data_IF_723124366688
#
_entry.id   IF_723124366688
#
_cell.length_a   1.000
_cell.length_b   1.000
_cell.length_c   1.000
_cell.angle_alpha   90.00
_cell.angle_beta   90.00
_cell.angle_gamma   90.00
#
_symmetry.space_group_name_H-M   'P 1'
#
loop_
_entity.id
_entity.type
_entity.pdbx_description
1 polymer ?
#
# COMPACT_ATOMS: atom_id res chain seq x y z
N UNK A 1 10.88 -1.80 18.68
CA UNK A 1 10.76 -2.28 17.24
C UNK A 1 9.44 -0.79 16.97
N UNK A 2 10.08 -0.59 15.38
CA UNK A 2 8.91 -0.01 15.02
C UNK A 2 7.20 -0.36 14.40
N UNK A 3 6.42 0.34 15.06
CA UNK A 3 5.20 -0.33 14.86
C UNK A 3 4.58 0.47 14.20
N UNK A 4 4.03 1.37 12.88
CA UNK A 4 3.07 1.61 12.44
C UNK A 4 2.39 1.10 11.01
N UNK A 5 2.31 2.08 10.06
CA UNK A 5 2.03 1.58 8.61
C UNK A 5 2.72 1.27 7.77
N UNK A 6 4.01 1.79 8.11
CA UNK A 6 5.19 1.66 7.49
C UNK A 6 5.39 0.30 7.43
N UNK A 7 5.60 -0.38 8.80
CA UNK A 7 5.77 -2.05 8.84
C UNK A 7 5.32 -2.70 8.67
N UNK A 8 3.59 -2.23 8.77
CA UNK A 8 2.16 -2.97 8.76
C UNK A 8 1.69 -3.58 7.17
N UNK A 9 2.24 -3.15 6.25
CA UNK A 9 1.89 -2.74 4.88
C UNK A 9 2.22 -4.02 4.22
N UNK A 10 1.60 -4.21 3.03
CA UNK A 10 1.68 -5.59 2.06
C UNK A 10 3.44 -5.36 1.08
N UNK A 11 3.96 -4.49 1.36
CA UNK A 11 5.38 -4.13 0.55
C UNK A 11 5.22 -4.33 -1.27
N UNK A 12 3.77 -3.14 -1.65
CA UNK A 12 3.59 -3.37 -2.81
C UNK A 12 4.52 -1.91 -2.97
N UNK A 13 5.30 -2.06 -4.64
CA UNK A 13 5.88 -0.71 -4.48
C UNK A 13 4.88 -0.87 -6.34
N UNK A 14 4.27 0.31 -6.07
CA UNK A 14 2.95 0.19 -6.98
C UNK A 14 2.39 1.90 -7.10
N UNK A 15 2.25 2.49 -8.34
CA UNK A 15 1.73 3.54 -8.38
C UNK A 15 0.48 4.12 -8.76
N UNK A 16 -0.01 3.30 -9.26
CA UNK A 16 -1.81 2.92 -9.01
C UNK A 16 -1.95 1.56 -10.57
N UNK A 17 -3.21 1.24 -9.91
CA UNK A 17 -3.79 -0.06 -10.84
C UNK A 17 -4.25 0.96 -12.25
N UNK A 18 -4.85 0.40 -13.40
CA UNK A 18 -5.09 1.22 -14.88
C UNK A 18 -6.94 1.75 -14.30
N UNK A 19 -7.23 0.99 -13.43
CA UNK A 19 -8.63 1.11 -13.02
C UNK A 19 -8.72 1.89 -11.78
N UNK A 20 -7.68 2.20 -10.81
CA UNK A 20 -7.56 3.34 -9.69
C UNK A 20 -7.50 4.54 -10.94
N UNK A 21 -6.74 4.57 -11.57
CA UNK A 21 -6.05 5.76 -12.32
C UNK A 21 -7.60 6.51 -13.05
N UNK A 22 -8.82 5.39 -13.73
CA UNK A 22 -9.67 5.92 -14.16
C UNK A 22 -10.34 6.05 -13.43
N UNK A 23 -10.68 5.59 -12.30
CA UNK A 23 -11.38 6.30 -11.31
C UNK A 23 -11.28 7.39 -10.64
N UNK A 24 -9.78 7.76 -10.72
CA UNK A 24 -8.94 8.91 -10.27
C UNK A 24 -9.39 10.14 -11.32
N UNK A 25 -9.29 9.93 -12.52
CA UNK A 25 -10.02 10.80 -13.84
C UNK A 25 -11.17 11.15 -13.74
N UNK A 26 -11.95 10.33 -13.07
CA UNK A 26 -13.17 10.69 -12.46
C UNK A 26 -13.38 11.91 -12.05
N UNK A 27 -12.52 12.65 -11.14
CA UNK A 27 -12.39 13.65 -10.60
C UNK A 27 -11.11 14.95 -10.05
N UNK A 28 -10.45 14.13 -10.85
CA UNK A 28 -8.86 15.24 -11.23
C UNK A 28 -8.75 14.84 -12.78
N UNK A 29 -8.03 15.93 -12.99
CA UNK A 29 -7.09 16.47 -14.04
C UNK A 29 -6.34 15.61 -14.85
N UNK A 30 -5.89 15.51 -15.79
CA UNK A 30 -4.83 14.54 -16.70
C UNK A 30 -3.25 15.09 -15.57
N UNK A 31 -3.34 16.24 -15.63
CA UNK A 31 -2.29 16.92 -14.77
C UNK A 31 -1.95 16.39 -13.80
N UNK A 32 -3.18 16.61 -12.43
CA UNK A 32 -2.81 16.00 -11.09
C UNK A 32 -2.50 14.93 -11.36
N UNK A 33 -3.24 13.95 -12.12
CA UNK A 33 -2.57 12.39 -12.10
C UNK A 33 -1.35 11.97 -12.79
N UNK A 34 -0.78 12.64 -13.45
CA UNK A 34 0.41 12.85 -13.88
C UNK A 34 1.23 12.90 -12.81
N UNK A 35 0.97 14.09 -12.37
CA UNK A 35 1.92 15.10 -10.79
C UNK A 35 2.30 13.77 -9.26
N UNK A 36 0.55 12.84 -9.19
CA UNK A 36 0.89 12.22 -8.28
C UNK A 36 1.36 11.27 -8.84
N UNK A 37 1.21 10.29 -9.87
CA UNK A 37 1.97 9.07 -10.58
C UNK A 37 3.51 9.54 -10.20
N UNK A 38 4.43 10.81 -10.79
CA UNK A 38 5.59 10.79 -11.01
C UNK A 38 6.38 11.47 -9.34
N UNK A 39 5.41 11.95 -8.42
CA UNK A 39 5.93 12.45 -7.56
C UNK A 39 5.89 10.23 -6.63
N UNK A 40 5.41 9.16 -6.82
CA UNK A 40 4.86 7.71 -6.51
C UNK A 40 6.25 7.24 -6.96
N UNK A 41 6.38 7.48 -8.08
CA UNK A 41 7.98 7.16 -9.24
C UNK A 41 8.52 7.40 -8.79
N UNK A 42 9.44 8.68 -8.59
CA UNK A 42 10.04 9.62 -7.85
C UNK A 42 10.56 9.30 -6.44
N UNK A 43 9.55 9.48 -5.59
CA UNK A 43 9.98 8.46 -4.05
C UNK A 43 10.28 7.45 -4.14
N UNK A 44 9.84 6.62 -4.89
CA UNK A 44 10.35 5.13 -4.88
C UNK A 44 11.87 5.31 -5.47
N UNK A 45 12.05 5.86 -6.49
CA UNK A 45 13.46 5.73 -6.73
C UNK A 45 14.11 6.58 -5.98
N UNK A 46 14.07 7.58 -4.99
CA UNK A 46 14.85 7.80 -4.03
C UNK A 46 15.11 6.38 -3.06
N UNK A 47 13.82 6.38 -2.88
CA UNK A 47 13.71 5.41 -1.29
C UNK A 47 14.89 4.14 -1.65
N UNK A 48 14.86 3.40 -3.32
CA UNK A 48 15.92 2.44 -3.85
C UNK A 48 17.12 3.23 -4.05
N UNK A 49 17.56 4.21 -3.97
CA UNK A 49 18.60 4.85 -4.27
C UNK A 49 19.31 5.17 -2.53
N UNK A 50 18.16 5.25 -2.04
CA UNK A 50 18.83 5.82 -0.55
C UNK A 50 19.00 4.41 0.55
N UNK A 51 18.21 3.57 -0.12
CA UNK A 51 19.18 2.65 1.04
C UNK A 51 19.16 1.17 0.22
N UNK A 52 19.66 1.04 -0.80
CA UNK A 52 19.88 -0.08 -1.93
C UNK A 52 18.67 -0.97 -2.23
N UNK A 53 18.37 -1.68 -3.37
CA UNK A 53 17.40 -2.72 -3.53
C UNK A 53 17.79 -4.28 -2.57
N UNK A 54 18.92 -4.57 -2.11
CA UNK A 54 19.31 -5.59 -2.10
C UNK A 54 18.98 -5.43 -0.33
N UNK A 55 19.06 -4.14 -0.06
CA UNK A 55 18.64 -3.97 1.18
C UNK A 55 17.51 -4.38 2.28
N UNK A 56 16.47 -3.95 0.70
CA UNK A 56 15.11 -3.85 1.10
C UNK A 56 14.69 -5.17 0.53
N UNK A 57 15.12 -5.84 -0.05
CA UNK A 57 14.57 -6.99 -0.95
C UNK A 57 13.35 -6.72 -1.81
N UNK A 58 14.33 -5.35 -2.47
CA UNK A 58 13.38 -5.05 -3.58
C UNK A 58 13.37 -6.00 -5.31
N UNK A 59 12.40 -6.57 -5.38
CA UNK A 59 12.14 -7.57 -6.26
C UNK A 59 11.15 -7.28 -7.72
N UNK A 60 11.51 -6.82 -8.73
CA UNK A 60 10.50 -6.56 -10.12
C UNK A 60 9.94 -7.38 -10.56
N UNK A 61 9.14 -7.98 -9.67
CA UNK A 61 7.90 -9.14 -10.11
C UNK A 61 6.72 -8.43 -11.13
N UNK A 62 7.14 -7.44 -11.43
CA UNK A 62 5.67 -7.12 -12.05
C UNK A 62 4.03 -6.63 -11.16
N UNK A 63 3.16 -6.29 -11.43
CA UNK A 63 1.92 -6.50 -11.33
C UNK A 63 1.42 -6.57 -11.97
N UNK A 64 -0.32 -7.57 -11.41
CA UNK A 64 -1.26 -7.51 -12.39
C UNK A 64 -2.24 -6.70 -11.87
N UNK A 65 -3.41 -6.43 -12.39
CA UNK A 65 -5.05 -6.09 -11.95
C UNK A 65 -5.87 -7.31 -12.90
N UNK A 66 -6.40 -8.06 -11.94
CA UNK A 66 -7.16 -8.87 -11.82
C UNK A 66 -8.47 -8.80 -12.07
N UNK A 67 -9.92 -8.84 -12.70
CA UNK A 67 -11.26 -9.11 -12.59
C UNK A 67 -11.81 -10.21 -12.41
N UNK A 68 -12.39 -9.83 -12.14
CA UNK A 68 -13.46 -10.77 -10.92
C UNK A 68 -14.72 -11.05 -12.33
N UNK A 69 -15.25 -12.25 -12.46
CA UNK A 69 -15.86 -12.66 -13.36
C UNK A 69 -17.35 -11.56 -13.67
N UNK A 70 -17.98 -11.38 -12.48
CA UNK A 70 -18.70 -10.01 -12.18
C UNK A 70 -18.30 -8.68 -12.69
N UNK A 71 -17.11 -8.10 -12.93
CA UNK A 71 -16.64 -7.14 -13.00
C UNK A 71 -16.52 -6.86 -14.52
N UNK A 72 -17.34 -6.70 -15.45
CA UNK A 72 -17.64 -7.12 -16.72
C UNK A 72 -17.16 -5.52 -17.17
N UNK A 73 -18.18 -4.53 -16.48
CA UNK A 73 -18.27 -3.41 -16.85
C UNK A 73 -16.46 -2.32 -16.40
N UNK A 74 -16.33 -2.22 -15.49
CA UNK A 74 -14.76 -2.02 -15.14
C UNK A 74 -14.06 -2.77 -15.76
N UNK A 75 -13.78 -4.09 -16.26
CA UNK A 75 -12.86 -4.68 -17.39
C UNK A 75 -13.06 -3.99 -18.68
N UNK A 76 -14.36 -3.69 -19.61
CA UNK A 76 -14.39 -3.49 -20.78
C UNK A 76 -13.73 -1.70 -20.70
N UNK A 77 -14.08 -0.99 -19.50
CA UNK A 77 -13.55 0.14 -19.78
C UNK A 77 -12.28 0.64 -19.40
N UNK A 78 -11.79 -0.66 -18.37
CA UNK A 78 -10.11 -0.61 -18.67
C UNK A 78 -9.49 -0.90 -20.25
N UNK A 79 -10.09 -1.93 -20.79
CA UNK A 79 -9.31 -2.51 -22.13
C UNK A 79 -9.67 -1.46 -23.08
N UNK A 80 -10.80 -1.03 -23.34
CA UNK A 80 -11.32 0.48 -23.83
C UNK A 80 -10.37 1.80 -23.66
N UNK A 81 -9.72 2.15 -22.44
CA UNK A 81 -9.08 3.36 -21.75
C UNK A 81 -7.22 2.87 -21.96
N UNK A 82 -7.22 1.97 -21.87
CA UNK A 82 -5.33 0.98 -21.83
C UNK A 82 -4.62 1.93 -22.49
N UNK A 83 -4.83 2.30 -24.16
CA UNK A 83 -3.91 3.23 -24.80
C UNK A 83 -4.22 4.69 -24.26
N UNK A 84 -4.84 5.18 -23.97
CA UNK A 84 -5.16 6.57 -23.50
C UNK A 84 -3.85 6.73 -22.44
N UNK A 85 -4.43 5.50 -21.21
CA UNK A 85 -3.71 5.79 -20.18
C UNK A 85 -1.95 5.59 -19.96
N UNK A 86 -1.97 4.90 -21.33
CA UNK A 86 -0.29 4.65 -21.39
C UNK A 86 0.14 5.54 -22.44
N UNK A 87 -0.75 6.70 -23.00
CA UNK A 87 -0.19 8.02 -23.75
C UNK A 87 -0.66 8.43 -22.62
N UNK A 88 -1.20 8.47 -22.17
CA UNK A 88 -1.10 9.54 -20.88
C UNK A 88 0.46 9.41 -19.96
N UNK A 89 0.70 8.43 -19.56
CA UNK A 89 1.97 8.05 -18.58
C UNK A 89 3.13 7.80 -19.27
N UNK A 90 3.07 8.00 -21.01
CA UNK A 90 4.64 7.87 -21.38
C UNK A 90 5.86 8.97 -21.36
N UNK A 91 5.40 10.32 -20.34
CA UNK A 91 6.34 11.28 -20.32
C UNK A 91 7.19 10.36 -19.47
N UNK A 92 6.81 10.17 -17.94
CA UNK A 92 7.18 9.08 -16.72
C UNK A 92 7.92 8.06 -17.02
N UNK A 93 7.35 7.22 -17.99
CA UNK A 93 7.70 5.72 -18.45
C UNK A 93 8.66 5.49 -19.76
N UNK A 94 8.73 6.06 -20.76
CA UNK A 94 8.77 6.22 -21.64
C UNK A 94 8.27 5.14 -22.80
N UNK A 95 7.84 3.92 -22.08
CA UNK A 95 7.19 3.04 -22.57
C UNK A 95 5.50 2.57 -22.10
N UNK A 96 5.14 1.71 -22.77
CA UNK A 96 3.55 1.39 -22.10
C UNK A 96 4.07 0.59 -21.00
N UNK A 97 2.83 1.40 -20.05
CA UNK A 97 2.79 1.07 -18.76
C UNK A 97 1.86 -0.19 -18.17
N UNK A 98 1.20 -0.62 -19.20
CA UNK A 98 0.07 -1.76 -19.30
C UNK A 98 -0.25 -2.36 -20.07
N UNK A 99 0.05 -3.21 -20.09
CA UNK A 99 -0.16 -4.31 -20.93
C UNK A 99 -1.36 -5.28 -20.56
N UNK A 100 -2.61 -5.94 -21.93
CA UNK A 100 -3.10 -7.10 -21.72
C UNK A 100 -2.28 -8.12 -21.60
N UNK A 101 -2.80 -9.17 -20.64
CA UNK A 101 -1.94 -10.44 -20.65
C UNK A 101 -3.34 -11.85 -20.55
N UNK A 102 -2.91 -12.77 -20.86
CA UNK A 102 -3.58 -13.46 -20.35
C UNK A 102 -3.59 -14.09 -18.28
N UNK A 103 -5.19 -14.52 -18.17
CA UNK A 103 -4.74 -14.23 -16.88
C UNK A 103 -4.54 -15.65 -16.36
N UNK A 104 -3.59 -15.75 -15.50
CA UNK A 104 -2.78 -17.13 -15.22
C UNK A 104 -3.33 -18.22 -14.53
N UNK A 105 -3.34 -19.20 -15.15
CA UNK A 105 -4.50 -20.16 -14.79
C UNK A 105 -4.24 -21.06 -13.66
N UNK A 106 -3.54 -20.47 -12.68
CA UNK A 106 -3.87 -20.92 -11.40
C UNK A 106 -5.09 -20.29 -11.00
N UNK A 107 -5.58 -19.38 -11.09
CA UNK A 107 -6.68 -18.30 -10.32
C UNK A 107 -8.19 -19.23 -10.79
N UNK A 108 -9.29 -18.79 -10.08
CA UNK A 108 -10.05 -19.14 -10.66
C UNK A 108 -11.40 -17.80 -10.63
N UNK A 109 -12.56 -18.25 -11.46
CA UNK A 109 -13.63 -17.14 -11.42
C UNK A 109 -13.35 -15.79 -11.66
N UNK A 110 -12.04 -15.50 -12.63
CA UNK A 110 -11.64 -14.50 -13.04
C UNK A 110 -11.57 -14.20 -14.57
N UNK A 111 -11.27 -13.13 -14.91
CA UNK A 111 -11.75 -12.56 -16.61
C UNK A 111 -10.74 -13.10 -16.89
N UNK A 112 -11.26 -13.91 -18.08
CA UNK A 112 -9.81 -14.40 -19.28
C UNK A 112 -7.98 -13.57 -19.65
N UNK A 113 -8.30 -12.16 -19.60
CA UNK A 113 -7.40 -11.19 -19.53
C UNK A 113 -7.36 -10.65 -18.53
N UNK A 114 -6.12 -9.95 -17.89
CA UNK A 114 -5.92 -8.98 -17.19
C UNK A 114 -4.64 -7.49 -17.34
N UNK A 115 -4.90 -6.69 -16.79
CA UNK A 115 -3.95 -5.86 -17.18
C UNK A 115 -2.51 -6.13 -16.29
N UNK A 116 -1.40 -6.24 -16.79
CA UNK A 116 -0.04 -6.23 -16.41
C UNK A 116 1.00 -4.88 -16.94
N UNK A 117 1.19 -4.82 -15.22
CA UNK A 117 2.66 -3.44 -15.49
C UNK A 117 3.78 -4.33 -15.27
N UNK A 118 4.99 -4.39 -15.61
CA UNK A 118 6.35 -4.77 -15.71
C UNK A 118 7.01 -3.55 -14.58
N UNK A 119 6.47 -2.22 -14.45
CA UNK A 119 7.37 -0.75 -13.58
C UNK A 119 6.68 -1.21 -12.18
N UNK A 120 5.90 -2.59 -11.54
CA UNK A 120 5.22 -2.69 -10.27
C UNK A 120 6.29 -3.80 -9.71
N UNK A 121 6.71 -3.39 -8.49
CA UNK A 121 7.87 -4.63 -7.68
C UNK A 121 6.90 -4.82 -6.16
N UNK A 122 7.98 -5.87 -5.46
CA UNK A 122 7.74 -5.72 -4.50
C UNK A 122 8.73 -5.19 -3.40
N UNK A 123 8.80 -5.49 -1.97
CA UNK A 123 9.67 -5.26 -1.55
C UNK A 123 9.33 -5.79 0.12
N UNK A 124 10.33 -5.64 0.64
CA UNK A 124 10.10 -6.31 2.34
C UNK A 124 9.64 -4.72 3.49
N UNK A 125 9.30 -4.39 3.64
CA UNK A 125 8.69 -3.29 4.85
C UNK A 125 9.85 -3.81 5.69
N UNK A 126 9.57 -4.74 6.82
CA UNK A 126 10.71 -5.03 7.69
C UNK A 126 11.99 -4.06 7.50
N UNK A 127 12.63 -5.09 6.03
CA UNK A 127 14.39 -4.52 5.85
C UNK A 127 14.07 -3.38 5.54
N UNK A 128 13.49 -3.06 4.82
CA UNK A 128 13.15 -1.39 4.78
C UNK A 128 12.80 -0.44 5.69
N UNK A 129 12.17 -0.59 7.08
CA UNK A 129 12.54 -0.06 8.09
C UNK A 129 13.84 -0.11 9.26
N UNK A 130 14.24 -1.31 8.74
CA UNK A 130 15.64 -1.70 9.74
C UNK A 130 16.32 -0.95 9.26
N UNK A 131 17.02 -1.04 7.42
CA UNK A 131 18.08 -0.70 6.62
C UNK A 131 17.40 1.20 6.81
N UNK A 132 16.34 1.51 6.77
CA UNK A 132 16.32 3.22 7.27
C UNK A 132 16.03 3.94 8.69
N UNK A 133 16.44 3.05 9.73
CA UNK A 133 17.06 3.27 10.84
C UNK A 133 18.25 3.08 11.23
N UNK A 134 18.92 2.11 10.60
CA UNK A 134 20.51 2.02 10.61
C UNK A 134 20.65 3.68 9.83
N UNK A 135 20.41 4.04 8.92
CA UNK A 135 21.09 5.13 8.14
C UNK A 135 20.25 6.32 9.15
N UNK A 136 19.38 6.38 9.99
CA UNK A 136 19.16 8.06 10.73
C UNK A 136 20.18 7.31 11.76
N UNK A 137 20.32 6.06 12.32
CA UNK A 137 21.58 6.26 13.25
C UNK A 137 22.86 6.59 12.84
N UNK A 138 23.16 6.29 11.89
CA UNK A 138 24.42 6.76 11.12
C UNK A 138 25.00 8.03 11.09
N UNK A 139 23.66 9.09 10.79
CA UNK A 139 23.51 10.14 10.74
C UNK A 139 23.80 11.19 12.29
N UNK A 140 23.67 10.22 13.34
CA UNK A 140 23.70 10.81 14.59
C UNK A 140 22.53 11.14 15.16
N UNK A 141 21.11 10.51 14.30
CA UNK A 141 19.86 11.38 14.79
C UNK A 141 19.88 10.34 15.75
N UNK A 142 18.73 10.86 16.78
CA UNK A 142 18.46 10.16 18.26
C UNK A 142 16.90 9.66 17.70
N UNK A 143 16.21 8.57 17.99
CA UNK A 143 15.45 8.01 18.23
C UNK A 143 14.89 7.54 19.72
N UNK A 144 13.53 8.43 20.07
CA UNK A 144 13.35 8.06 21.16
C UNK A 144 11.86 7.22 21.08
N UNK A 145 11.94 6.01 21.51
CA UNK A 145 11.30 5.21 21.80
C UNK A 145 10.31 5.45 23.01
N UNK A 146 8.68 5.15 23.06
CA UNK A 146 7.69 4.79 24.07
C UNK A 146 7.49 6.63 24.41
N UNK A 147 7.88 7.53 23.64
CA UNK A 147 7.36 8.68 23.66
C UNK A 147 6.66 9.21 23.22
N UNK A 148 5.33 9.42 24.00
CA UNK A 148 4.06 9.83 23.25
C UNK A 148 3.71 11.31 23.23
N UNK A 149 3.91 12.15 22.63
CA UNK A 149 3.49 13.38 22.26
C UNK A 149 2.37 13.72 22.60
N UNK A 150 1.23 14.61 23.47
CA UNK A 150 0.66 15.06 23.80
C UNK A 150 0.06 16.24 23.34
N UNK A 151 1.02 17.22 23.49
CA UNK A 151 0.76 18.49 22.94
C UNK A 151 2.04 19.01 22.48
N UNK A 152 1.96 20.22 21.35
CA UNK A 152 3.41 21.02 21.40
C UNK A 152 2.63 22.42 21.42
N UNK A 153 3.23 23.50 21.89
CA UNK A 153 3.11 25.02 21.78
C UNK A 153 4.35 25.50 21.03
N UNK A 154 4.41 26.37 19.93
CA UNK A 154 5.15 27.39 19.27
C UNK A 154 4.89 28.69 20.35
N UNK A 155 6.57 28.96 20.05
CA UNK A 155 6.85 30.50 20.38
C UNK A 155 7.90 31.45 19.66
N UNK A 156 8.43 32.63 19.89
CA UNK A 156 8.86 32.78 18.86
C UNK A 156 10.44 32.66 18.52
N UNK A 157 10.96 31.80 19.54
CA UNK A 157 12.47 31.11 19.41
C UNK A 157 12.13 29.42 19.67
N UNK A 158 11.22 29.51 20.05
CA UNK A 158 11.11 27.60 19.88
C UNK A 158 10.04 26.93 20.09
N UNK A 159 9.59 25.43 19.42
CA UNK A 159 8.91 24.95 20.13
C UNK A 159 9.06 23.84 21.25
N UNK A 160 8.06 23.93 22.27
CA UNK A 160 8.09 23.41 23.49
C UNK A 160 6.96 21.96 23.14
N UNK A 161 7.20 20.89 23.50
CA UNK A 161 6.78 19.63 23.12
C UNK A 161 6.56 19.22 24.44
N UNK A 162 5.53 18.93 24.58
CA UNK A 162 5.11 17.82 26.01
C UNK A 162 4.59 16.40 25.90
N UNK A 163 5.60 15.48 26.28
CA UNK A 163 5.07 14.23 26.31
C UNK A 163 4.81 13.36 27.40
N UNK A 164 4.63 12.09 27.46
CA UNK A 164 4.09 10.84 28.54
C UNK A 164 5.26 10.65 29.39
N UNK A 165 6.81 11.90 29.41
CA UNK A 165 7.43 11.02 30.05
C UNK A 165 8.76 12.22 30.49
N UNK A 166 8.92 13.23 29.47
CA UNK A 166 9.78 14.20 29.56
C UNK A 166 9.43 15.34 28.36
N UNK A 167 9.61 16.76 28.89
CA UNK A 167 8.81 17.99 28.06
C UNK A 167 10.64 17.84 27.39
N UNK A 168 10.45 18.34 25.38
CA UNK A 168 11.39 18.53 25.12
C UNK A 168 11.27 19.79 24.76
N UNK A 169 12.35 20.43 24.04
CA UNK A 169 12.34 21.65 22.80
C UNK A 169 13.31 21.85 22.04
N UNK A 170 12.44 22.58 21.02
CA UNK A 170 13.38 22.67 19.65
C UNK A 170 13.41 23.91 19.17
N UNK A 171 13.98 24.00 18.13
CA UNK A 171 13.66 25.10 16.60
C UNK A 171 12.72 24.70 16.04
N UNK A 172 12.31 23.39 15.43
CA UNK A 172 11.13 23.02 14.30
C UNK A 172 10.53 22.07 14.59
N UNK A 173 9.52 21.48 14.88
CA UNK A 173 8.86 20.78 14.56
C UNK A 173 8.19 19.79 13.58
N UNK A 174 8.63 18.65 13.02
CA UNK A 174 7.62 17.99 11.90
C UNK A 174 6.75 17.07 12.08
N UNK A 175 5.39 16.99 11.77
CA UNK A 175 4.53 15.90 12.31
C UNK A 175 4.29 15.19 11.05
N UNK A 176 5.03 13.94 10.90
CA UNK A 176 4.83 13.22 10.31
C UNK A 176 3.75 11.42 10.97
N UNK A 177 3.02 12.45 11.43
CA UNK A 177 1.75 11.10 12.61
C UNK A 177 0.69 10.38 11.69
N UNK A 178 0.84 10.50 10.26
CA UNK A 178 0.02 9.66 9.18
C UNK A 178 -1.50 9.74 10.23
N UNK A 179 -2.27 8.91 10.08
CA UNK A 179 -3.67 8.99 10.15
C UNK A 179 -4.39 9.16 11.59
N UNK A 180 -2.89 9.65 12.50
CA UNK A 180 -2.98 10.00 14.27
C UNK A 180 -2.65 11.07 14.14
N UNK A 181 -2.47 11.83 12.84
CA UNK A 181 -2.61 13.49 12.89
C UNK A 181 -3.50 14.53 13.55
N UNK A 182 -4.94 13.77 13.62
CA UNK A 182 -6.33 14.85 14.55
C UNK A 182 -5.61 14.91 16.04
N UNK A 183 -4.72 14.00 16.39
CA UNK A 183 -4.42 14.03 17.88
C UNK A 183 -3.64 15.01 18.39
N UNK A 184 -2.46 15.81 17.04
CA UNK A 184 -1.62 16.61 17.46
C UNK A 184 -2.24 18.18 17.27
N UNK A 185 -2.67 18.25 15.84
CA UNK A 185 -3.55 19.23 14.89
C UNK A 185 -4.92 18.59 13.98
N UNK A 186 -5.63 19.47 13.62
CA UNK A 186 -6.93 19.22 13.24
C UNK A 186 -6.18 19.52 11.57
N UNK A 187 -6.26 18.41 10.96
CA UNK A 187 -6.12 18.03 9.61
C UNK A 187 -7.03 17.53 8.63
N UNK A 188 -7.36 17.58 7.85
CA UNK A 188 -7.97 16.67 6.90
C UNK A 188 -7.39 15.75 6.43
N UNK A 189 -7.20 14.92 7.47
CA UNK A 189 -6.66 13.28 7.73
C UNK A 189 -7.62 12.10 8.39
N UNK A 190 -8.11 11.65 7.39
CA UNK A 190 -9.11 10.47 8.51
C UNK A 190 -8.26 9.25 8.46
N UNK A 191 -8.43 8.88 9.13
CA UNK A 191 -7.01 7.68 9.63
C UNK A 191 -8.39 6.72 9.21
N UNK A 192 -7.39 5.26 8.18
CA UNK A 192 -8.23 4.10 7.71
C UNK A 192 -7.60 2.90 8.18
N UNK A 193 -8.09 1.62 9.07
CA UNK A 193 -7.68 0.39 9.13
C UNK A 193 -7.53 -0.28 8.06
N UNK A 194 -6.37 -0.73 7.50
CA UNK A 194 -6.36 -2.02 6.41
C UNK A 194 -6.19 -3.28 7.11
N UNK A 195 -6.53 -4.49 6.56
CA UNK A 195 -6.52 -5.69 7.46
C UNK A 195 -5.58 -6.63 6.25
N UNK A 196 -4.99 -7.38 6.95
CA UNK A 196 -3.79 -8.51 6.16
C UNK A 196 -4.46 -9.66 6.95
N UNK A 197 -4.15 -10.83 6.57
CA UNK A 197 -3.48 -11.74 6.76
C UNK A 197 -2.58 -12.69 5.63
N UNK A 198 -1.89 -13.74 6.09
CA UNK A 198 -0.93 -14.36 5.73
C UNK A 198 -1.04 -15.71 6.14
N UNK A 199 -1.24 -16.35 5.10
CA UNK A 199 -0.80 -18.19 5.18
C UNK A 199 0.32 -18.70 5.81
N UNK A 200 0.34 -20.13 6.08
CA UNK A 200 1.39 -20.95 6.14
C UNK A 200 2.24 -20.64 4.76
N UNK A 201 3.02 -21.50 4.66
CA UNK A 201 3.89 -21.84 3.65
C UNK A 201 3.27 -23.19 2.77
N UNK A 202 2.74 -22.50 1.34
CA UNK A 202 1.79 -23.36 0.65
C UNK A 202 3.15 -24.47 -0.14
N UNK A 203 2.51 -25.48 -0.14
CA UNK A 203 3.34 -26.68 -0.82
C UNK A 203 3.14 -26.49 -2.35
N UNK A 204 4.37 -26.49 -3.78
CA UNK A 204 4.20 -26.26 -4.59
C UNK A 204 3.20 -24.97 -5.27
N UNK A 205 3.60 -23.76 -4.82
CA UNK A 205 3.31 -22.31 -5.09
C UNK A 205 4.06 -21.62 -6.11
N UNK A 206 2.92 -21.90 -7.07
CA UNK A 206 3.38 -21.06 -8.20
C UNK A 206 3.22 -19.47 -8.69
N UNK A 207 2.67 -19.37 -7.34
CA UNK A 207 1.72 -17.82 -8.03
C UNK A 207 3.66 -16.72 -7.32
N UNK A 208 3.30 -16.55 -8.52
CA UNK A 208 4.97 -15.12 -8.20
C UNK A 208 4.45 -13.34 -8.73
N UNK A 209 4.18 -12.71 -8.27
CA UNK A 209 3.99 -11.35 -8.30
C UNK A 209 3.05 -10.37 -7.48
N UNK A 210 2.75 -9.15 -7.71
CA UNK A 210 1.41 -8.48 -6.92
C UNK A 210 0.35 -8.23 -7.61
N UNK A 211 -0.33 -8.16 -7.25
CA UNK A 211 -2.01 -8.60 -7.86
C UNK A 211 -2.94 -7.62 -7.05
N UNK A 212 -3.78 -6.91 -7.72
CA UNK A 212 -4.77 -6.13 -7.70
C UNK A 212 -6.19 -6.40 -8.38
N UNK A 213 -7.01 -6.14 -7.37
CA UNK A 213 -8.66 -6.87 -7.67
C UNK A 213 -9.42 -5.36 -7.17
N UNK A 214 -10.75 -5.25 -7.36
CA UNK A 214 -11.92 -4.22 -7.34
C UNK A 214 -11.04 -2.83 -6.42
N UNK A 215 -10.56 -2.56 -8.20
CA UNK A 215 -9.73 -1.13 -7.92
C UNK A 215 -8.81 -0.80 -6.87
N UNK A 216 -8.15 -1.58 -6.86
CA UNK A 216 -7.15 -1.61 -5.51
C UNK A 216 -7.91 -2.04 -4.08
N UNK A 217 -9.14 -2.13 -4.10
CA UNK A 217 -9.66 -2.48 -2.52
C UNK A 217 -8.89 -4.15 -2.39
N UNK A 218 -8.66 -4.84 -2.88
CA UNK A 218 -8.18 -6.11 -2.72
C UNK A 218 -6.90 -6.04 -3.33
N UNK A 219 -5.72 -6.57 -2.73
CA UNK A 219 -4.44 -6.71 -2.88
C UNK A 219 -3.79 -7.99 -2.11
N UNK A 220 -3.02 -8.96 -2.85
CA UNK A 220 -2.29 -10.51 -2.67
C UNK A 220 -1.27 -9.97 -3.56
N UNK A 221 0.12 -10.99 -2.70
CA UNK A 221 1.22 -11.29 -3.31
C UNK A 221 1.86 -12.21 -2.93
N UNK A 222 2.71 -12.95 -3.11
CA UNK A 222 3.64 -13.94 -2.85
C UNK A 222 4.77 -13.72 -2.24
N UNK A 223 5.05 -14.23 -0.73
CA UNK A 223 6.22 -13.89 0.53
C UNK A 223 6.97 -15.35 0.05
N UNK A 224 7.94 -15.71 -0.12
CA UNK A 224 7.97 -17.23 0.30
C UNK A 224 7.42 -17.86 -1.10
N UNK A 225 6.84 -18.65 0.19
CA UNK A 225 5.93 -19.95 -0.12
C UNK A 225 4.62 -19.50 0.23
N UNK A 226 4.21 -18.34 0.58
CA UNK A 226 3.27 -17.73 1.52
C UNK A 226 2.47 -17.08 0.29
N UNK A 227 0.99 -17.10 0.58
CA UNK A 227 0.08 -15.97 -0.06
C UNK A 227 0.18 -14.89 1.33
N UNK A 228 0.31 -13.32 1.05
CA UNK A 228 0.20 -12.05 1.92
C UNK A 228 -1.20 -11.50 1.00
N UNK A 229 -2.51 -11.75 1.75
CA UNK A 229 -3.64 -11.00 1.19
C UNK A 229 -4.00 -9.67 2.13
N UNK A 230 -4.47 -8.48 1.47
CA UNK A 230 -5.00 -7.61 2.14
C UNK A 230 -6.44 -7.16 1.69
N UNK A 231 -6.78 -5.67 2.27
CA UNK A 231 -8.21 -4.79 1.91
C UNK A 231 -9.39 -5.27 2.16
N UNK A 232 -10.06 -4.67 1.56
CA UNK A 232 -12.02 -4.87 2.10
C UNK A 232 -12.18 -4.09 3.04
N UNK A 233 -11.59 -3.13 3.15
CA UNK A 233 -12.00 -1.79 3.49
C UNK A 233 -13.35 -1.15 3.30
N UNK A 234 -13.93 -1.62 1.57
CA UNK A 234 -15.17 -0.53 1.14
C UNK A 234 -16.00 -1.52 2.05
N UNK A 235 -16.15 -2.63 2.50
CA UNK A 235 -17.11 -3.43 3.21
C UNK A 235 -17.48 -2.98 4.12
N UNK A 236 -16.80 -1.95 5.26
CA UNK A 236 -17.20 -1.33 6.20
C UNK A 236 -16.37 -0.22 6.47
N UNK A 237 -16.70 0.80 5.42
CA UNK A 237 -15.79 2.39 5.53
C UNK A 237 -16.40 2.93 7.25
N UNK A 238 -17.25 2.29 7.59
CA UNK A 238 -17.53 3.44 8.76
C UNK A 238 -16.48 2.63 10.13
N UNK A 239 -16.69 1.65 9.78
CA UNK A 239 -16.00 0.77 11.49
C UNK A 239 -14.35 0.98 10.80
N UNK A 240 -14.41 1.04 9.62
CA UNK A 240 -12.43 1.03 9.41
C UNK A 240 -12.07 2.58 9.42
N UNK A 241 -12.84 3.62 9.50
CA UNK A 241 -12.45 4.76 9.76
C UNK A 241 -11.63 5.13 11.63
N UNK A 242 -11.00 4.72 11.58
CA UNK A 242 -10.59 4.26 12.91
C UNK A 242 -9.17 4.11 13.19
N UNK A 243 -8.36 4.73 14.47
CA UNK A 243 -6.94 4.52 14.44
C UNK A 243 -6.83 3.45 15.76
N UNK A 244 -8.08 2.62 16.20
CA UNK A 244 -7.94 1.18 16.82
C UNK A 244 -7.35 0.47 15.75
N UNK A 245 -6.15 -0.56 16.51
CA UNK A 245 -5.34 -1.73 15.91
C UNK A 245 -6.63 -2.84 15.97
N UNK A 246 -6.62 -4.18 15.12
CA UNK A 246 -7.07 -4.65 15.48
C UNK A 246 -7.84 -5.56 14.13
N UNK A 247 -8.62 -6.52 14.10
CA UNK A 247 -9.40 -6.75 12.80
C UNK A 247 -10.65 -7.65 12.93
N UNK A 248 -11.68 -7.88 11.75
CA UNK A 248 -13.13 -7.48 11.84
C UNK A 248 -13.30 -9.31 11.22
N UNK A 249 -14.17 -9.99 11.92
CA UNK A 249 -14.92 -11.18 11.16
C UNK A 249 -15.22 -10.69 9.77
N UNK A 250 -15.89 -9.68 9.58
CA UNK A 250 -16.46 -9.57 8.25
C UNK A 250 -15.22 -9.58 7.30
N UNK A 251 -14.24 -8.48 7.06
CA UNK A 251 -13.04 -8.47 6.32
C UNK A 251 -12.52 -9.73 6.26
N UNK A 252 -11.79 -10.16 7.61
CA UNK A 252 -11.12 -11.73 7.25
C UNK A 252 -11.85 -12.87 6.58
N UNK A 253 -12.82 -12.97 7.01
CA UNK A 253 -13.73 -13.81 6.12
C UNK A 253 -13.74 -14.01 5.00
N UNK A 254 -14.08 -12.41 4.52
CA UNK A 254 -13.80 -12.07 2.90
C UNK A 254 -12.64 -12.42 2.53
N UNK A 255 -11.63 -11.95 2.80
CA UNK A 255 -9.84 -12.22 1.96
C UNK A 255 -9.82 -13.94 2.68
N UNK A 256 -10.27 -14.75 3.52
CA UNK A 256 -10.21 -16.20 3.47
C UNK A 256 -11.31 -16.50 2.23
N UNK A 257 -12.57 -16.33 2.18
CA UNK A 257 -13.28 -16.42 0.77
C UNK A 257 -12.01 -15.96 -0.53
N UNK A 258 -11.80 -15.33 -0.62
CA UNK A 258 -10.90 -14.52 -1.72
C UNK A 258 -9.47 -15.79 -2.36
N UNK A 259 -9.10 -15.88 -1.11
CA UNK A 259 -8.06 -16.80 -1.10
C UNK A 259 -8.72 -18.23 -1.34
N UNK A 260 -9.82 -19.19 -0.94
CA UNK A 260 -10.38 -20.08 -1.31
C UNK A 260 -11.17 -20.31 -2.76
N UNK A 261 -11.92 -19.34 -3.00
CA UNK A 261 -12.24 -19.18 -4.33
C UNK A 261 -11.61 -18.37 -5.49
N UNK A 262 -10.39 -17.89 -5.26
CA UNK A 262 -10.42 -17.29 -6.83
C UNK A 262 -8.49 -17.97 -6.65
N UNK A 263 -7.76 -17.51 -5.74
CA UNK A 263 -6.53 -17.24 -5.28
C UNK A 263 -5.96 -18.76 -5.69
N UNK A 264 -6.29 -19.44 -4.51
CA UNK A 264 -5.79 -20.69 -4.44
C UNK A 264 -7.01 -22.09 -4.26
N UNK A 265 -7.49 -22.05 -5.63
CA UNK A 265 -8.89 -22.78 -5.42
C UNK A 265 -8.52 -24.29 -5.57
N UNK A 266 -7.24 -24.53 -5.94
CA UNK A 266 -6.62 -26.15 -5.59
C UNK A 266 -6.00 -26.42 -4.71
N UNK A 267 -5.42 -25.64 -3.63
CA UNK A 267 -4.71 -25.62 -2.68
C UNK A 267 -5.04 -25.94 -1.31
N UNK A 268 -4.89 -26.42 -0.23
CA UNK A 268 -5.26 -26.45 0.76
C UNK A 268 -4.17 -25.35 1.60
N UNK A 269 -4.82 -25.06 2.41
CA UNK A 269 -3.84 -23.44 3.38
C UNK A 269 -4.29 -23.31 4.47
N UNK A 270 -3.58 -22.73 5.39
CA UNK A 270 -4.03 -22.38 6.61
C UNK A 270 -3.74 -21.13 6.58
N UNK A 271 -4.16 -20.38 7.96
CA UNK A 271 -4.12 -18.91 8.41
C UNK A 271 -2.60 -19.16 9.64
N UNK A 272 -1.74 -18.42 9.09
CA UNK A 272 -0.81 -17.82 9.89
C UNK A 272 -0.46 -16.54 10.90
N UNK A 273 -1.14 -15.47 9.97
CA UNK A 273 -1.29 -14.82 10.94
C UNK A 273 -2.06 -13.65 10.47
N UNK A 274 -2.54 -12.39 11.50
CA UNK A 274 -3.22 -11.63 10.78
C UNK A 274 -2.80 -10.62 11.55
N UNK A 275 -3.27 -9.08 10.99
CA UNK A 275 -2.70 -7.65 11.75
C UNK A 275 -3.56 -6.65 11.07
N UNK A 276 -3.07 -5.60 11.48
CA UNK A 276 -3.69 -4.49 10.63
C UNK A 276 -2.48 -3.13 10.48
N UNK A 277 -2.99 -2.29 9.55
CA UNK A 277 -2.21 -0.97 9.81
C UNK A 277 -3.21 -0.38 9.49
N UNK A 278 -2.89 1.21 10.14
CA UNK A 278 -3.76 2.54 9.87
C UNK A 278 -2.79 3.48 8.89
N UNK A 279 -3.51 4.19 8.07
CA UNK A 279 -3.23 4.77 6.93
C UNK A 279 -3.67 6.39 7.15
N UNK A 280 -2.89 7.05 7.41
CA UNK A 280 -3.75 8.64 6.73
C UNK A 280 -4.64 8.71 5.11
N UNK A 281 -5.77 9.11 5.43
CA UNK A 281 -6.59 9.33 4.19
C UNK A 281 -6.40 10.85 4.12
N UNK A 282 -6.07 12.03 2.94
CA UNK A 282 -5.96 13.16 2.87
C UNK A 282 -7.21 12.88 1.71
N UNK A 283 -7.84 14.13 1.22
CA UNK A 283 -9.08 14.13 0.58
C UNK A 283 -8.47 14.66 -0.69
N UNK A 284 -7.21 14.46 -1.14
CA UNK A 284 -6.62 14.22 -2.64
C UNK A 284 -5.48 12.90 -2.56
N UNK A 285 -5.74 12.05 -1.67
CA UNK A 285 -4.94 10.60 -1.81
C UNK A 285 -3.67 11.27 -2.27
N UNK A 286 -3.08 12.52 -1.87
CA UNK A 286 -1.77 12.70 -1.60
C UNK A 286 -1.53 12.60 0.16
N UNK A 287 -0.22 12.52 0.72
CA UNK A 287 -0.36 12.74 2.00
C UNK A 287 -0.24 13.73 2.31
#
# INVERSE_FOLDING_TARGET
>A
LPSGGSTKNAGFSCFGSLSEILSDLETHTNTEILDLVNERVSGLNLMRKTLGDDNIDYKKSGGYELFMDKESLIYDKCLENLKIINDLLSPIFKDDVYKVVSTPNCFSKLKPKCVFSQFEAQLDPGKMILSLIKLVQSKGIKLLNNINVKSYQESDNFVQIETNFIDLKCDKIVLTTNGFTNKLNKLEVAPARNQVLVTKPIKNLEINGSFHMDRGYYYFRNIDKRILIGGGRQLDFENESTTKFGTTHLIQNKLEQLLRDIILPNHDFEIENRWSGIMGVGPNKSP
#
